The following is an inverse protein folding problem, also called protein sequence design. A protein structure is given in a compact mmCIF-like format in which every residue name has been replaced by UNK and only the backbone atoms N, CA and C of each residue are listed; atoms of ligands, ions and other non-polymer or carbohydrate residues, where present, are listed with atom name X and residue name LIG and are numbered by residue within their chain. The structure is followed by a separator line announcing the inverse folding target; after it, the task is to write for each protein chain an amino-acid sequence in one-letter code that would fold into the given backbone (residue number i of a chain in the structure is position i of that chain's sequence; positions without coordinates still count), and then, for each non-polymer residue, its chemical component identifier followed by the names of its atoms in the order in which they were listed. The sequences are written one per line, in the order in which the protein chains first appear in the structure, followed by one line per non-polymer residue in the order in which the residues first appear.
data_IF_380914504173
#
_entry.id   IF_380914504173
#
_cell.length_a   1.000
_cell.length_b   1.000
_cell.length_c   1.000
_cell.angle_alpha   90.00
_cell.angle_beta   90.00
_cell.angle_gamma   90.00
#
_symmetry.space_group_name_H-M   'P 1'
#
loop_
_entity.id
_entity.type
_entity.pdbx_description
1 polymer ?
#
# COMPACT_ATOMS: atom_id res chain seq x y z
N UNK A 1 -26.47 15.48 -7.39
CA UNK A 1 -25.18 16.51 -8.16
C UNK A 1 -24.21 16.75 -7.47
N UNK A 2 -24.21 17.30 -6.47
CA UNK A 2 -23.11 17.78 -5.61
C UNK A 2 -21.81 16.53 -5.62
N UNK A 3 -22.76 15.26 -4.99
CA UNK A 3 -21.18 14.46 -5.03
C UNK A 3 -20.59 13.57 -6.25
N UNK A 4 -21.46 14.20 -7.85
CA UNK A 4 -20.29 14.12 -9.09
C UNK A 4 -19.61 15.50 -9.46
N UNK A 5 -19.79 16.37 -8.27
CA UNK A 5 -18.48 17.23 -8.61
C UNK A 5 -17.53 17.27 -7.49
N UNK A 6 -17.13 16.76 -7.17
CA UNK A 6 -16.41 16.16 -5.99
C UNK A 6 -15.01 15.15 -6.16
N UNK A 7 -15.56 14.05 -7.27
CA UNK A 7 -15.22 13.23 -8.06
C UNK A 7 -14.28 13.50 -9.59
N UNK A 8 -15.14 14.49 -9.65
CA UNK A 8 -14.75 15.60 -11.14
C UNK A 8 -13.81 16.28 -10.63
N UNK A 9 -13.91 17.04 -9.45
CA UNK A 9 -12.49 17.82 -8.82
C UNK A 9 -11.09 17.10 -8.28
N UNK A 10 -11.70 15.56 -8.47
CA UNK A 10 -10.19 14.95 -8.15
C UNK A 10 -8.96 14.10 -9.20
N UNK A 11 -10.21 14.32 -10.60
CA UNK A 11 -9.91 14.51 -11.56
C UNK A 11 -8.85 15.57 -12.44
N UNK A 12 -9.48 17.04 -12.06
CA UNK A 12 -9.79 18.09 -12.75
C UNK A 12 -8.67 19.42 -11.89
N UNK A 13 -7.78 19.03 -11.32
CA UNK A 13 -6.62 19.81 -10.86
C UNK A 13 -5.66 20.03 -11.45
N UNK A 14 -5.62 21.14 -12.73
CA UNK A 14 -4.60 21.45 -13.28
C UNK A 14 -3.73 22.31 -12.59
N UNK A 15 -2.76 22.01 -12.29
CA UNK A 15 -1.57 22.33 -11.88
C UNK A 15 -0.86 23.13 -12.96
N UNK A 16 -1.28 24.32 -13.06
CA UNK A 16 -1.08 25.34 -13.91
C UNK A 16 0.94 25.84 -13.40
N UNK A 17 1.70 25.12 -13.21
CA UNK A 17 3.06 25.83 -13.44
C UNK A 17 3.49 26.21 -14.35
N UNK A 18 3.80 27.29 -14.50
CA UNK A 18 4.92 28.05 -15.82
C UNK A 18 6.02 26.76 -15.47
N UNK A 19 6.54 26.24 -16.49
CA UNK A 19 7.72 26.03 -16.77
C UNK A 19 8.82 26.83 -17.68
N UNK A 20 9.51 27.05 -16.75
CA UNK A 20 11.04 27.89 -17.30
C UNK A 20 12.12 27.08 -16.62
N UNK A 21 12.37 26.57 -16.96
CA UNK A 21 14.18 25.80 -16.64
C UNK A 21 14.68 24.58 -17.58
N UNK A 22 15.79 25.04 -18.25
CA UNK A 22 16.89 24.20 -19.19
C UNK A 22 17.29 22.98 -18.71
N UNK A 23 16.76 21.71 -19.17
CA UNK A 23 16.99 20.25 -19.25
C UNK A 23 18.63 20.56 -19.89
N UNK A 24 19.62 20.10 -18.32
CA UNK A 24 20.95 19.89 -18.44
C UNK A 24 21.15 18.17 -18.21
N UNK A 25 21.27 17.35 -19.14
CA UNK A 25 21.47 15.86 -18.92
C UNK A 25 22.70 15.78 -18.40
N UNK A 26 23.26 15.53 -17.37
CA UNK A 26 24.30 14.45 -17.17
C UNK A 26 24.05 13.28 -16.79
N UNK A 27 24.56 12.31 -17.56
CA UNK A 27 24.45 10.90 -17.68
C UNK A 27 25.23 10.64 -16.36
N UNK A 28 24.98 9.97 -15.51
CA UNK A 28 26.14 9.65 -14.15
C UNK A 28 25.42 8.18 -14.08
N UNK A 29 26.84 7.78 -14.39
CA UNK A 29 27.03 5.95 -14.11
C UNK A 29 26.44 5.44 -13.08
N UNK A 30 25.58 4.41 -13.27
CA UNK A 30 24.62 3.37 -12.64
C UNK A 30 26.06 3.30 -11.59
N UNK A 31 26.31 3.78 -9.96
CA UNK A 31 26.68 2.95 -9.05
C UNK A 31 26.15 2.03 -8.41
N UNK A 32 26.10 0.69 -9.22
CA UNK A 32 25.78 -0.31 -8.06
C UNK A 32 25.30 -0.43 -7.03
N UNK A 33 24.70 -0.54 -6.30
CA UNK A 33 24.48 -0.34 -4.78
C UNK A 33 25.12 -1.82 -4.05
N UNK A 34 25.92 -1.89 -3.05
CA UNK A 34 26.69 -3.24 -3.00
C UNK A 34 26.20 -4.15 -2.40
N UNK A 35 27.18 -5.74 -2.40
CA UNK A 35 25.75 -6.42 -1.93
C UNK A 35 25.61 -6.00 -0.33
N UNK A 36 26.05 -5.48 0.33
CA UNK A 36 26.18 -5.51 1.79
C UNK A 36 24.30 -4.62 2.35
N UNK A 37 24.01 -3.92 0.71
CA UNK A 37 22.51 -3.41 0.84
C UNK A 37 21.07 -4.02 0.41
N UNK A 38 21.60 -5.28 0.38
CA UNK A 38 20.41 -6.06 -0.40
C UNK A 38 20.61 -7.71 0.74
N UNK A 39 18.82 -7.28 0.65
CA UNK A 39 18.57 -8.62 1.39
C UNK A 39 17.92 -9.57 0.27
N UNK A 40 19.25 -10.73 0.20
CA UNK A 40 18.61 -11.74 -0.54
C UNK A 40 18.14 -12.86 0.58
N UNK A 41 16.81 -12.80 -0.64
CA UNK A 41 15.97 -14.55 0.21
C UNK A 41 15.93 -15.57 -0.05
N UNK A 42 17.20 -16.14 -0.09
CA UNK A 42 16.90 -17.73 -0.20
C UNK A 42 16.48 -18.49 0.82
N UNK A 43 15.26 -18.74 0.54
CA UNK A 43 14.50 -19.84 0.96
C UNK A 43 15.13 -21.50 1.33
N UNK A 44 15.90 -21.67 2.12
CA UNK A 44 16.02 -22.97 2.20
C UNK A 44 15.61 -24.00 3.42
N UNK A 45 14.81 -24.96 3.39
CA UNK A 45 13.93 -25.50 3.93
C UNK A 45 14.48 -25.76 5.67
N UNK A 46 13.69 -25.78 6.29
CA UNK A 46 13.94 -25.67 7.69
C UNK A 46 13.81 -26.99 8.62
N UNK A 47 15.07 -27.61 9.49
CA UNK A 47 15.13 -28.48 10.43
C UNK A 47 16.21 -27.39 11.46
N UNK A 48 15.81 -26.87 12.30
CA UNK A 48 16.44 -26.69 13.57
C UNK A 48 15.38 -25.93 14.72
N UNK A 49 15.67 -26.01 16.14
CA UNK A 49 15.51 -25.48 17.00
C UNK A 49 15.94 -24.18 17.26
N UNK A 50 15.19 -22.96 17.46
CA UNK A 50 15.87 -21.49 17.88
C UNK A 50 16.24 -21.37 19.12
N UNK A 51 17.67 -21.02 19.83
CA UNK A 51 18.04 -20.43 21.06
C UNK A 51 17.97 -19.33 20.76
N UNK A 52 17.36 -18.51 21.46
CA UNK A 52 17.52 -16.85 21.23
C UNK A 52 18.45 -16.41 22.06
N UNK A 53 19.25 -15.95 21.38
CA UNK A 53 20.84 -14.99 22.02
C UNK A 53 20.27 -13.62 22.05
N UNK A 54 20.31 -13.21 23.43
CA UNK A 54 20.31 -11.70 23.57
C UNK A 54 21.44 -11.14 23.06
N UNK A 55 21.58 -10.84 21.93
CA UNK A 55 22.64 -9.43 21.10
C UNK A 55 22.59 -8.38 21.02
N UNK A 56 23.37 -7.50 21.72
CA UNK A 56 22.71 -5.90 21.86
C UNK A 56 22.48 -5.23 20.39
N UNK A 57 21.68 -4.53 20.34
CA UNK A 57 20.83 -4.02 19.10
C UNK A 57 21.93 -3.33 18.05
N UNK A 58 22.66 -2.69 18.41
CA UNK A 58 24.22 -2.10 18.16
C UNK A 58 24.90 -2.87 17.25
N UNK A 59 24.89 -4.40 16.89
CA UNK A 59 25.84 -5.22 16.23
C UNK A 59 25.38 -6.39 15.08
N UNK A 60 23.38 -6.16 15.06
CA UNK A 60 22.48 -6.72 14.56
C UNK A 60 23.30 -5.83 12.80
N UNK A 61 23.89 -6.72 12.20
CA UNK A 61 24.16 -6.43 10.65
C UNK A 61 23.28 -7.92 9.89
N UNK A 62 23.44 -6.72 8.40
CA UNK A 62 22.61 -8.36 7.45
C UNK A 62 23.48 -9.34 7.78
N UNK A 63 24.27 -9.38 8.03
CA UNK A 63 25.52 -10.98 7.52
C UNK A 63 25.34 -11.83 9.01
N UNK A 64 24.02 -11.12 9.99
CA UNK A 64 24.15 -12.31 11.39
C UNK A 64 22.50 -12.59 11.20
N UNK A 65 22.00 -12.04 10.32
CA UNK A 65 20.36 -12.74 9.93
C UNK A 65 20.49 -13.74 9.19
N UNK A 66 20.56 -14.65 10.39
CA UNK A 66 20.40 -16.45 9.52
C UNK A 66 18.77 -16.19 8.88
N UNK A 67 18.61 -15.83 7.69
CA UNK A 67 17.00 -15.79 7.04
C UNK A 67 16.38 -17.40 7.08
N UNK A 68 16.83 -18.47 7.47
CA UNK A 68 16.66 -20.04 7.12
C UNK A 68 16.29 -20.01 8.69
N UNK A 69 15.44 -19.43 9.80
CA UNK A 69 14.64 -19.69 10.25
C UNK A 69 13.34 -19.27 10.42
N UNK A 70 12.67 -19.58 9.58
CA UNK A 70 11.30 -19.75 8.87
C UNK A 70 10.25 -19.71 9.94
N UNK A 71 9.28 -18.69 9.85
CA UNK A 71 8.04 -18.56 9.47
C UNK A 71 7.05 -19.70 8.99
N UNK A 72 6.79 -20.72 9.68
CA UNK A 72 6.38 -21.57 9.34
C UNK A 72 5.19 -21.84 7.81
N UNK A 73 6.31 -21.40 6.74
CA UNK A 73 5.27 -21.19 5.14
C UNK A 73 3.74 -22.94 5.59
N UNK A 74 2.76 -22.23 5.21
CA UNK A 74 1.12 -23.22 5.02
C UNK A 74 1.99 -24.08 3.95
N UNK A 75 1.69 -25.22 4.04
CA UNK A 75 1.68 -26.41 3.50
C UNK A 75 1.49 -26.07 1.74
N UNK A 76 2.22 -26.72 0.55
CA UNK A 76 2.26 -26.95 -0.21
C UNK A 76 1.35 -26.86 -1.34
N UNK A 77 1.66 -26.11 -1.89
CA UNK A 77 0.52 -26.07 -3.37
C UNK A 77 1.83 -26.58 -4.35
N UNK A 78 1.56 -27.14 -5.70
CA UNK A 78 2.16 -27.71 -6.81
C UNK A 78 2.94 -26.30 -7.42
N UNK A 79 4.18 -25.88 -7.06
CA UNK A 79 4.68 -24.86 -7.98
C UNK A 79 4.83 -24.64 -9.15
N UNK A 80 4.04 -25.44 -9.77
CA UNK A 80 4.24 -25.56 -11.32
C UNK A 80 3.17 -24.96 -12.37
N UNK A 81 2.23 -25.00 -11.61
CA UNK A 81 1.29 -23.83 -12.34
C UNK A 81 1.42 -22.62 -11.83
N UNK A 82 2.23 -21.95 -11.20
CA UNK A 82 2.10 -20.65 -10.54
C UNK A 82 3.74 -20.04 -10.55
N UNK A 83 4.03 -19.36 -11.76
CA UNK A 83 5.15 -18.90 -12.01
C UNK A 83 5.44 -17.11 -11.22
N UNK A 84 4.76 -17.45 -10.46
CA UNK A 84 4.66 -16.27 -9.48
C UNK A 84 5.14 -16.56 -8.15
N UNK A 85 6.31 -17.24 -7.65
CA UNK A 85 7.83 -16.92 -7.25
C UNK A 85 6.91 -16.62 -5.64
N UNK A 86 7.97 -17.18 -4.86
CA UNK A 86 8.57 -17.46 -3.68
C UNK A 86 8.70 -15.65 -2.79
N UNK A 87 9.16 -14.53 -3.68
CA UNK A 87 8.80 -13.23 -3.52
C UNK A 87 7.67 -12.22 -3.07
N UNK A 88 6.37 -12.85 -3.40
CA UNK A 88 5.54 -12.35 -3.38
C UNK A 88 4.52 -13.30 -1.61
N UNK A 89 4.93 -14.10 -1.77
CA UNK A 89 5.13 -15.06 -0.34
C UNK A 89 5.57 -14.31 1.02
N UNK A 90 7.04 -13.89 0.73
CA UNK A 90 7.41 -13.33 1.86
C UNK A 90 7.02 -11.81 1.87
N UNK A 91 6.59 -11.32 1.39
CA UNK A 91 6.52 -9.90 0.87
C UNK A 91 5.47 -9.53 2.42
N UNK A 92 4.94 -10.32 3.35
CA UNK A 92 4.50 -10.06 4.72
C UNK A 92 5.41 -10.49 5.64
N UNK A 93 6.64 -10.66 5.78
CA UNK A 93 7.61 -11.38 6.89
C UNK A 93 8.12 -10.08 7.16
N UNK A 94 8.48 -9.06 6.72
CA UNK A 94 9.13 -8.18 7.48
C UNK A 94 8.94 -7.19 8.61
N UNK A 95 7.88 -7.46 8.83
CA UNK A 95 6.61 -6.25 9.98
C UNK A 95 7.11 -6.73 11.28
N UNK A 96 7.87 -7.25 11.68
CA UNK A 96 7.99 -8.07 12.77
C UNK A 96 9.57 -8.48 13.02
N UNK A 97 9.81 -8.60 14.42
CA UNK A 97 11.34 -8.84 15.21
C UNK A 97 12.48 -8.31 14.96
N UNK A 98 13.74 -8.89 14.31
CA UNK A 98 14.88 -8.40 14.52
C UNK A 98 14.79 -7.75 12.73
N UNK A 99 14.15 -8.92 11.78
CA UNK A 99 14.28 -8.84 10.45
C UNK A 99 13.31 -7.37 10.25
N UNK A 100 12.31 -6.61 10.99
CA UNK A 100 11.82 -5.80 11.15
C UNK A 100 12.65 -4.09 11.21
N UNK A 101 14.02 -4.88 12.20
CA UNK A 101 14.60 -3.42 12.62
C UNK A 101 16.23 -3.21 11.76
N UNK A 102 16.07 -4.48 10.73
CA UNK A 102 17.30 -4.50 9.83
C UNK A 102 16.62 -4.04 8.14
N UNK A 103 15.43 -3.98 8.35
CA UNK A 103 14.31 -3.42 6.69
C UNK A 103 14.84 -2.24 7.54
N UNK A 104 14.27 -1.39 7.95
CA UNK A 104 14.65 -0.51 8.83
C UNK A 104 15.51 0.24 8.31
N UNK A 105 16.35 -0.03 8.29
CA UNK A 105 17.84 0.49 8.64
C UNK A 105 18.87 0.39 6.83
N UNK A 106 18.40 -0.85 6.64
CA UNK A 106 18.27 -1.00 5.26
C UNK A 106 17.77 -0.26 4.41
N UNK A 107 16.49 0.46 4.91
CA UNK A 107 15.64 1.30 3.46
C UNK A 107 16.08 2.92 4.10
N UNK A 108 16.62 3.21 4.82
CA UNK A 108 16.74 4.68 5.20
C UNK A 108 15.75 5.31 6.36
N UNK A 109 14.84 4.09 6.95
CA UNK A 109 14.38 4.45 8.44
C UNK A 109 15.01 5.21 9.49
N UNK A 110 14.11 5.84 10.40
CA UNK A 110 14.86 6.36 11.26
C UNK A 110 14.02 6.21 12.77
N UNK A 111 14.83 6.28 13.86
CA UNK A 111 14.05 6.21 14.97
C UNK A 111 12.66 7.75 14.67
N UNK A 112 12.89 8.74 14.49
CA UNK A 112 11.87 10.02 14.35
C UNK A 112 10.68 9.23 13.07
N UNK A 113 10.72 7.99 12.05
CA UNK A 113 9.87 7.63 11.70
C UNK A 113 9.18 6.57 12.50
N UNK A 114 9.45 5.42 13.49
CA UNK A 114 9.15 4.73 13.91
C UNK A 114 8.19 5.51 15.32
N UNK A 115 8.79 6.55 16.03
CA UNK A 115 8.80 7.28 16.55
C UNK A 115 6.63 7.68 16.30
N UNK A 116 6.75 8.75 15.26
CA UNK A 116 5.92 8.61 14.45
C UNK A 116 4.55 7.88 14.32
N UNK A 117 5.49 6.22 13.84
CA UNK A 117 3.93 5.39 13.87
C UNK A 117 3.57 4.97 15.33
N UNK A 118 4.66 5.19 16.33
CA UNK A 118 4.21 4.36 17.73
C UNK A 118 2.74 5.51 18.20
N UNK A 119 3.39 6.87 17.79
CA UNK A 119 1.98 7.95 18.49
C UNK A 119 0.87 7.87 17.40
N UNK A 120 0.88 7.39 16.12
CA UNK A 120 -0.22 7.25 15.11
C UNK A 120 -0.97 6.14 15.70
N UNK A 121 -0.46 5.19 15.90
CA UNK A 121 -0.98 3.74 16.35
C UNK A 121 -1.68 3.68 17.41
N UNK A 122 -0.94 4.51 18.25
CA UNK A 122 -2.27 4.79 19.78
C UNK A 122 -2.81 5.72 19.68
N UNK A 123 -2.84 6.95 18.65
CA UNK A 123 -4.25 7.75 18.34
C UNK A 123 -5.24 6.74 17.98
N UNK A 124 -4.74 5.88 16.84
CA UNK A 124 -5.69 5.02 16.17
C UNK A 124 -6.22 4.18 17.12
N UNK A 125 -5.69 3.53 18.28
CA UNK A 125 -6.11 2.88 19.04
C UNK A 125 -7.15 3.42 20.10
N UNK A 126 -7.01 4.35 20.96
CA UNK A 126 -7.75 5.46 21.01
C UNK A 126 -9.08 5.81 20.77
N UNK A 127 -9.39 5.88 19.25
CA UNK A 127 -10.31 5.83 18.54
C UNK A 127 -11.16 4.62 18.17
N UNK A 128 -10.75 3.34 18.71
CA UNK A 128 -11.42 2.08 18.43
C UNK A 128 -13.09 2.09 19.18
N UNK A 129 -14.02 1.94 18.86
CA UNK A 129 -15.50 1.74 19.54
C UNK A 129 -15.30 0.55 20.45
N UNK A 130 -16.35 0.74 21.03
CA UNK A 130 -16.68 -0.45 22.02
C UNK A 130 -17.02 -1.65 21.15
N UNK A 131 -17.85 -1.32 19.57
CA UNK A 131 -17.87 -2.62 18.75
C UNK A 131 -17.07 -2.95 18.17
N UNK A 132 -15.57 -2.30 18.24
CA UNK A 132 -14.31 -2.63 16.95
C UNK A 132 -13.77 -2.20 16.00
N UNK A 133 -15.02 -0.97 15.68
CA UNK A 133 -15.05 -0.24 14.50
C UNK A 133 -14.59 1.14 14.83
N UNK A 134 -14.33 1.23 13.64
CA UNK A 134 -13.53 3.27 13.60
C UNK A 134 -14.47 3.76 12.88
N UNK A 135 -14.71 5.11 13.18
CA UNK A 135 -15.59 5.95 12.80
C UNK A 135 -14.67 6.75 11.93
N UNK A 136 -14.75 6.65 10.54
CA UNK A 136 -14.39 8.24 9.78
C UNK A 136 -15.01 9.64 10.17
N UNK A 137 -15.68 9.69 10.40
CA UNK A 137 -16.65 11.13 11.42
C UNK A 137 -16.02 11.64 12.97
N UNK A 138 -15.52 10.14 13.14
CA UNK A 138 -14.89 10.90 14.89
C UNK A 138 -15.57 9.82 15.47
N UNK A 139 -15.33 10.25 16.89
CA UNK A 139 -15.23 11.25 17.88
C UNK A 139 -14.08 12.01 17.93
N UNK A 140 -13.60 12.74 17.02
CA UNK A 140 -12.30 13.67 17.03
C UNK A 140 -12.67 15.00 15.97
N UNK A 141 -11.61 15.81 16.33
CA UNK A 141 -11.62 17.04 15.16
C UNK A 141 -11.46 16.77 13.92
N UNK A 142 -11.56 17.25 12.88
CA UNK A 142 -11.40 17.05 11.48
C UNK A 142 -11.85 15.56 10.95
N UNK A 143 -12.67 15.29 11.17
CA UNK A 143 -13.47 13.96 10.75
C UNK A 143 -14.06 14.10 8.98
N UNK A 144 -14.34 13.14 8.57
CA UNK A 144 -15.14 12.77 7.22
C UNK A 144 -16.73 13.62 6.97
N UNK A 145 -16.92 14.51 5.92
CA UNK A 145 -18.40 14.56 6.06
C UNK A 145 -19.44 13.44 6.20
N UNK A 146 -19.08 12.32 6.07
CA UNK A 146 -20.20 11.45 5.76
C UNK A 146 -19.40 9.65 6.09
N UNK A 147 -20.41 8.73 7.07
CA UNK A 147 -19.68 7.82 7.63
C UNK A 147 -19.29 6.49 6.60
N UNK A 148 -18.05 5.80 6.49
CA UNK A 148 -17.80 4.26 6.40
C UNK A 148 -17.37 3.79 7.03
N UNK A 149 -18.00 3.12 8.48
CA UNK A 149 -17.29 2.12 9.29
C UNK A 149 -16.31 0.84 8.72
N UNK A 150 -17.10 0.42 7.67
CA UNK A 150 -16.15 -0.10 6.81
C UNK A 150 -14.46 -0.06 6.10
N UNK A 151 -14.47 0.84 5.42
CA UNK A 151 -13.40 1.41 5.29
C UNK A 151 -12.74 1.80 6.21
N UNK A 152 -13.10 2.31 7.54
CA UNK A 152 -12.45 3.15 8.73
C UNK A 152 -11.82 1.96 9.32
N UNK A 153 -12.50 0.96 9.51
CA UNK A 153 -12.10 0.11 10.06
C UNK A 153 -11.32 -0.87 9.80
N UNK A 154 -11.26 -1.32 7.72
CA UNK A 154 -10.19 -2.05 7.72
C UNK A 154 -8.86 -0.90 7.41
N UNK A 155 -8.77 0.21 6.97
CA UNK A 155 -7.93 1.16 7.12
C UNK A 155 -6.83 1.37 8.55
N UNK A 156 -7.26 1.32 9.49
CA UNK A 156 -7.07 1.49 11.18
C UNK A 156 -6.22 -0.06 10.94
N UNK A 157 -7.04 -1.18 10.71
CA UNK A 157 -6.74 -2.47 10.99
C UNK A 157 -4.88 -2.64 9.80
N UNK A 158 -5.10 -2.26 8.90
CA UNK A 158 -4.01 -1.99 7.39
C UNK A 158 -3.09 -1.59 8.35
N UNK A 159 -3.14 -0.56 9.55
CA UNK A 159 -1.95 0.07 10.40
C UNK A 159 -1.18 -0.68 10.87
N UNK A 160 -2.09 -1.36 11.90
CA UNK A 160 -1.50 -2.34 13.14
C UNK A 160 -1.08 -3.46 12.45
N UNK A 161 -1.49 -4.13 11.04
CA UNK A 161 -1.17 -5.46 10.48
C UNK A 161 0.34 -4.63 9.90
N UNK A 162 0.91 -3.62 9.53
CA UNK A 162 1.87 -2.68 9.13
C UNK A 162 2.98 -2.78 10.27
N UNK A 163 2.37 -2.23 11.45
CA UNK A 163 3.41 -2.53 12.36
C UNK A 163 3.81 -4.13 13.29
N UNK A 164 3.21 -4.96 12.71
CA UNK A 164 3.42 -6.45 12.82
C UNK A 164 2.18 -6.60 14.16
N UNK A 165 1.64 -6.04 14.53
CA UNK A 165 0.22 -6.83 15.39
C UNK A 165 -0.69 -7.44 14.62
N UNK A 166 -1.10 -8.69 15.32
CA UNK A 166 -2.13 -9.52 14.64
C UNK A 166 -3.88 -9.54 16.04
N UNK A 167 -4.18 -10.59 15.19
CA UNK A 167 -5.19 -10.64 16.42
C UNK A 167 -4.61 -12.08 17.20
N UNK A 168 -3.25 -12.77 17.16
CA UNK A 168 -2.91 -13.36 17.61
C UNK A 168 -1.51 -12.94 18.59
N UNK A 169 -0.85 -11.99 17.98
CA UNK A 169 0.36 -11.57 18.79
C UNK A 169 0.51 -9.62 18.63
N UNK A 170 1.60 -9.56 19.04
CA UNK A 170 1.81 -7.93 19.09
C UNK A 170 1.30 -6.89 20.08
N UNK A 171 1.77 -5.52 20.15
CA UNK A 171 1.33 -4.59 21.30
C UNK A 171 0.01 -4.43 20.82
N UNK A 172 -0.76 -4.62 19.73
CA UNK A 172 -2.46 -3.59 19.52
C UNK A 172 -3.21 -5.78 19.49
N UNK A 173 -2.80 -6.89 19.76
CA UNK A 173 -3.53 -8.09 19.89
C UNK A 173 -4.46 -7.21 19.71
N UNK A 174 -5.06 -7.05 21.33
CA UNK A 174 -6.63 -7.14 21.62
C UNK A 174 -7.35 -6.13 20.47
N UNK A 175 -6.96 -5.24 20.22
CA UNK A 175 -7.70 -4.18 19.34
C UNK A 175 -7.71 -4.49 17.84
N UNK A 176 -6.41 -5.24 17.20
CA UNK A 176 -6.72 -6.30 16.08
C UNK A 176 -7.79 -6.99 16.29
N UNK A 177 -7.84 -7.85 17.45
CA UNK A 177 -8.94 -9.17 17.95
C UNK A 177 -10.23 -8.31 17.76
N UNK A 178 -10.56 -7.25 18.01
CA UNK A 178 -11.62 -6.32 18.43
C UNK A 178 -12.44 -6.39 17.01
N UNK A 179 -11.06 -5.05 16.05
CA UNK A 179 -11.38 -4.90 14.84
C UNK A 179 -11.72 -6.01 13.69
N UNK A 180 -11.30 -7.33 13.92
CA UNK A 180 -11.23 -8.41 12.95
C UNK A 180 -12.55 -8.80 13.56
N UNK A 181 -13.50 -9.30 14.38
CA UNK A 181 -14.29 -9.27 14.70
C UNK A 181 -15.66 -8.65 13.74
N UNK A 182 -15.30 -7.24 14.50
CA UNK A 182 -16.41 -6.36 13.48
C UNK A 182 -16.01 -6.44 11.81
N UNK A 183 -14.86 -6.58 11.32
CA UNK A 183 -14.70 -6.84 9.63
C UNK A 183 -15.89 -8.26 9.49
N UNK A 184 -15.14 -9.20 10.44
CA UNK A 184 -16.16 -10.62 9.92
C UNK A 184 -17.64 -10.89 10.26
N UNK A 185 -18.28 -9.46 10.73
CA UNK A 185 -19.46 -9.62 11.08
C UNK A 185 -19.90 -8.88 9.85
N UNK A 186 -19.20 -8.28 8.99
CA UNK A 186 -19.98 -7.49 7.94
C UNK A 186 -19.88 -8.65 6.67
N UNK A 187 -19.23 -9.23 6.49
CA UNK A 187 -19.30 -10.45 5.51
C UNK A 187 -20.63 -10.88 5.13
N UNK A 188 -21.04 -10.78 3.96
CA UNK A 188 -22.35 -12.06 3.58
C UNK A 188 -22.58 -12.89 2.60
N UNK A 189 -22.97 -13.30 2.01
CA UNK A 189 -22.89 -14.75 2.13
C UNK A 189 -22.04 -14.56 0.42
N UNK A 190 -22.06 -13.48 0.10
CA UNK A 190 -21.62 -13.17 -2.03
C UNK A 190 -19.65 -13.06 -1.52
N UNK A 191 -19.30 -13.12 0.08
CA UNK A 191 -18.26 -12.14 0.26
C UNK A 191 -18.35 -10.32 0.09
N UNK A 192 -18.87 -10.03 -0.13
CA UNK A 192 -18.96 -8.59 0.57
C UNK A 192 -19.23 -8.15 1.33
N UNK A 193 -18.35 -7.09 2.04
CA UNK A 193 -18.26 -6.54 3.26
C UNK A 193 -18.66 -5.16 3.75
N UNK A 194 -19.06 -4.30 2.38
CA UNK A 194 -19.58 -3.33 2.56
C UNK A 194 -21.31 -2.29 2.38
N UNK A 195 -21.75 -3.08 2.82
CA UNK A 195 -23.18 -3.21 3.22
C UNK A 195 -23.75 -1.97 3.70
N UNK A 196 -23.14 -1.58 5.13
CA UNK A 196 -23.19 -0.24 5.67
C UNK A 196 -22.38 1.02 4.97
N UNK A 197 -21.57 0.65 3.72
CA UNK A 197 -20.71 1.96 3.46
C UNK A 197 -22.05 2.65 2.24
N UNK A 198 -21.78 3.94 1.70
CA UNK A 198 -22.72 5.06 0.99
C UNK A 198 -22.06 5.04 -0.38
N UNK A 199 -23.08 4.95 -1.45
CA UNK A 199 -22.58 5.15 -3.00
C UNK A 199 -21.49 4.41 -3.17
N UNK A 200 -20.36 5.75 -3.76
CA UNK A 200 -19.28 4.91 -4.56
C UNK A 200 -18.20 4.70 -3.66
N UNK A 201 -18.46 5.00 -2.28
CA UNK A 201 -17.18 4.79 -0.97
C UNK A 201 -17.37 2.77 -0.76
N UNK A 202 -18.18 2.14 -1.38
CA UNK A 202 -18.51 1.22 -0.93
C UNK A 202 -17.37 -0.45 -1.57
N UNK A 203 -17.43 0.16 -3.00
CA UNK A 203 -16.16 -0.19 -3.63
C UNK A 203 -14.70 -0.15 -3.35
N UNK A 204 -14.39 1.05 -2.87
CA UNK A 204 -13.28 1.02 -1.81
C UNK A 204 -12.74 0.51 -0.38
N UNK A 205 -13.98 0.72 0.40
CA UNK A 205 -14.48 -0.47 1.38
C UNK A 205 -14.53 -1.81 1.52
N UNK A 206 -14.87 -2.44 0.27
CA UNK A 206 -15.24 -3.97 -0.13
C UNK A 206 -13.29 -4.43 -0.10
N UNK A 207 -12.78 -3.66 -1.09
CA UNK A 207 -11.48 -3.76 -1.40
C UNK A 207 -10.19 -3.60 -0.10
N UNK A 208 -10.50 -2.59 0.79
CA UNK A 208 -9.86 -2.69 1.81
C UNK A 208 -9.66 -3.62 3.05
N UNK A 209 -11.33 -3.91 3.08
CA UNK A 209 -11.46 -5.10 4.33
C UNK A 209 -11.09 -6.58 3.51
N UNK A 210 -11.11 -6.49 2.31
CA UNK A 210 -10.03 -7.34 1.44
C UNK A 210 -8.85 -7.75 1.82
N UNK A 211 -8.14 -6.92 1.51
CA UNK A 211 -6.83 -6.42 1.97
C UNK A 211 -6.27 -6.81 3.45
N UNK A 212 -7.50 -6.69 4.22
CA UNK A 212 -6.85 -6.75 5.67
C UNK A 212 -7.14 -7.99 5.93
N UNK A 213 -8.27 -8.71 5.08
CA UNK A 213 -8.50 -10.39 5.41
C UNK A 213 -7.34 -11.03 5.18
N UNK A 214 -6.81 -11.15 3.80
CA UNK A 214 -5.48 -11.67 3.67
C UNK A 214 -4.58 -11.67 4.19
N UNK A 215 -4.15 -10.05 4.52
CA UNK A 215 -2.80 -9.75 5.00
C UNK A 215 -3.17 -10.52 6.36
N UNK A 216 -3.69 -10.22 7.32
CA UNK A 216 -4.06 -10.76 8.56
C UNK A 216 -3.92 -12.47 8.29
N UNK A 217 -4.58 -13.29 7.08
CA UNK A 217 -4.64 -14.43 6.71
C UNK A 217 -3.03 -14.91 6.64
N UNK A 218 -2.47 -14.42 6.02
CA UNK A 218 -1.29 -13.97 5.34
C UNK A 218 -0.19 -14.30 6.49
N UNK A 219 -0.20 -12.91 7.10
CA UNK A 219 0.93 -13.47 8.66
C UNK A 219 0.54 -14.28 9.87
N UNK A 220 -1.04 -14.71 9.81
CA UNK A 220 -0.91 -15.76 11.03
C UNK A 220 -1.12 -17.33 11.08
N UNK A 221 -0.94 -17.37 9.37
CA UNK A 221 -2.04 -18.71 8.69
C UNK A 221 -3.30 -19.52 9.93
N UNK A 222 -4.30 -18.26 10.23
CA UNK A 222 -4.86 -19.10 10.92
C UNK A 222 -6.63 -19.48 9.81
N UNK A 223 -6.52 -20.93 9.85
CA UNK A 223 -7.16 -21.21 8.90
C UNK A 223 -9.02 -21.40 8.97
N UNK A 224 -9.18 -20.67 10.08
CA UNK A 224 -10.81 -20.05 10.39
C UNK A 224 -10.96 -18.47 9.48
N UNK A 225 -9.60 -18.20 8.87
CA UNK A 225 -9.72 -16.99 8.08
C UNK A 225 -9.75 -17.21 6.44
N UNK A 226 -9.35 -18.40 5.73
CA UNK A 226 -9.33 -18.87 4.66
C UNK A 226 -10.30 -18.84 4.12
N UNK A 227 -11.56 -19.16 4.46
CA UNK A 227 -13.16 -19.38 3.54
C UNK A 227 -13.18 -17.82 4.04
N UNK A 228 -13.10 -16.73 4.26
CA UNK A 228 -13.41 -15.28 4.78
C UNK A 228 -12.78 -14.80 3.30
N UNK A 229 -11.34 -15.07 3.54
CA UNK A 229 -10.23 -14.71 2.51
C UNK A 229 -10.79 -14.99 1.12
N UNK A 230 -11.67 -16.11 1.07
CA UNK A 230 -11.60 -16.82 -0.43
C UNK A 230 -12.44 -16.66 -1.06
N UNK A 231 -13.71 -16.26 -0.50
CA UNK A 231 -15.03 -15.54 -0.54
C UNK A 231 -15.12 -13.75 -1.19
N UNK A 232 -13.88 -13.42 -0.44
CA UNK A 232 -13.87 -11.76 -0.18
C UNK A 232 -12.78 -11.75 -2.11
N UNK A 233 -12.34 -12.73 -2.14
CA UNK A 233 -11.26 -12.91 -3.36
C UNK A 233 -12.36 -13.10 -5.09
N UNK A 234 -13.18 -14.24 -4.55
CA UNK A 234 -14.08 -14.50 -5.58
C UNK A 234 -14.75 -13.32 -5.90
N UNK A 235 -15.64 -12.66 -4.56
CA UNK A 235 -16.15 -11.62 -4.58
C UNK A 235 -15.23 -10.39 -6.10
N UNK A 236 -13.87 -10.70 -5.54
CA UNK A 236 -13.38 -9.37 -6.50
C UNK A 236 -13.23 -9.54 -7.93
N UNK A 237 -13.03 -10.88 -7.68
CA UNK A 237 -12.50 -11.43 -9.13
C UNK A 237 -14.08 -11.62 -9.82
N UNK A 238 -15.22 -11.91 -9.28
CA UNK A 238 -16.31 -11.52 -10.40
C UNK A 238 -16.97 -9.80 -10.37
N UNK A 239 -16.30 -9.32 -9.72
CA UNK A 239 -16.94 -7.73 -10.09
C UNK A 239 -16.15 -7.42 -11.02
N UNK A 240 -15.02 -7.44 -11.41
CA UNK A 240 -13.91 -6.79 -12.62
C UNK A 240 -15.02 -6.90 -14.34
N UNK A 241 -14.25 -5.82 -13.99
CA UNK A 241 -15.22 -5.05 -15.03
C UNK A 241 -14.49 -5.35 -16.81
N UNK A 242 -15.76 -5.80 -17.86
CA UNK A 242 -15.03 -5.59 -19.46
C UNK A 242 -14.14 -5.07 -19.80
N UNK A 243 -13.58 -4.00 -19.36
CA UNK A 243 -12.34 -3.40 -19.67
C UNK A 243 -11.29 -4.14 -18.71
N UNK A 244 -11.64 -4.85 -17.78
CA UNK A 244 -10.51 -4.99 -17.00
C UNK A 244 -9.77 -4.91 -15.52
N UNK A 245 -10.89 -3.49 -15.22
CA UNK A 245 -10.82 -2.48 -13.70
C UNK A 245 -11.90 -3.06 -13.44
N UNK A 246 -11.86 -2.19 -12.07
CA UNK A 246 -13.52 -2.19 -11.24
C UNK A 246 -13.33 -0.50 -11.14
N UNK A 247 -14.94 -0.32 -11.06
CA UNK A 247 -15.12 0.90 -10.43
C UNK A 247 -16.18 0.91 -9.24
N UNK A 248 -17.41 1.59 -9.15
CA UNK A 248 -18.32 1.90 -8.08
C UNK A 248 -19.90 0.79 -8.51
N UNK A 249 -20.08 0.14 -9.26
CA UNK A 249 -20.53 -1.16 -9.28
C UNK A 249 -20.14 -2.48 -9.85
N UNK A 250 -20.17 -3.42 -9.63
CA UNK A 250 -19.54 -4.76 -10.44
C UNK A 250 -19.63 -4.85 -11.92
N UNK A 251 -18.99 -5.27 -12.65
CA UNK A 251 -19.03 -5.19 -14.08
C UNK A 251 -18.84 -3.92 -14.58
N UNK A 252 -18.63 -2.89 -14.23
CA UNK A 252 -18.70 -1.81 -14.58
C UNK A 252 -17.59 -1.01 -15.30
N UNK A 253 -17.38 -0.84 -16.14
CA UNK A 253 -16.14 0.31 -17.21
C UNK A 253 -14.72 0.40 -15.69
N UNK A 254 -13.98 0.06 -15.27
CA UNK A 254 -13.31 0.45 -14.41
C UNK A 254 -12.38 1.84 -14.89
N UNK A 255 -12.02 2.37 -13.57
CA UNK A 255 -11.36 3.59 -13.33
C UNK A 255 -9.97 3.35 -12.56
N UNK A 256 -8.97 4.28 -12.81
CA UNK A 256 -7.40 4.16 -12.05
C UNK A 256 -7.50 3.38 -10.51
N UNK A 257 -8.59 4.72 -9.83
CA UNK A 257 -8.43 4.45 -8.20
C UNK A 257 -9.00 3.68 -7.92
N UNK A 258 -10.35 2.93 -8.14
CA UNK A 258 -10.68 1.59 -7.60
C UNK A 258 -10.11 0.09 -8.03
N UNK A 259 -9.65 0.51 -9.24
CA UNK A 259 -8.58 -0.87 -9.66
C UNK A 259 -7.23 -1.03 -9.06
N UNK A 260 -6.74 -0.17 -8.61
CA UNK A 260 -5.70 -0.37 -8.12
C UNK A 260 -5.73 -0.66 -6.32
N UNK A 261 -6.87 -0.54 -5.53
CA UNK A 261 -7.34 -1.07 -4.85
C UNK A 261 -7.76 -2.59 -4.73
N UNK A 262 -8.19 -2.97 -5.83
CA UNK A 262 -8.23 -4.23 -5.90
C UNK A 262 -7.24 -5.17 -6.65
N UNK A 263 -6.42 -4.71 -7.53
CA UNK A 263 -4.85 -5.37 -7.54
C UNK A 263 -4.32 -5.49 -6.11
N UNK A 264 -4.42 -4.25 -5.64
CA UNK A 264 -3.49 -4.45 -3.87
C UNK A 264 -4.28 -5.52 -3.39
N UNK A 265 -5.77 -5.86 -3.58
CA UNK A 265 -6.63 -7.01 -2.82
C UNK A 265 -5.94 -8.48 -3.06
N UNK A 266 -6.11 -8.00 -4.70
CA UNK A 266 -5.42 -9.53 -5.14
C UNK A 266 -3.94 -10.13 -5.14
N UNK A 267 -2.75 -8.92 -4.87
CA UNK A 267 -2.21 -9.07 -4.30
C UNK A 267 -1.67 -9.40 -3.13
N UNK A 268 -2.13 -8.83 -2.00
CA UNK A 268 -2.17 -9.14 -0.73
C UNK A 268 -2.62 -10.48 -0.41
N UNK A 269 -4.06 -11.10 -1.44
CA UNK A 269 -4.39 -12.32 -1.23
C UNK A 269 -3.15 -13.72 -1.81
N UNK A 270 -2.49 -13.40 -2.56
CA UNK A 270 -1.27 -13.91 -3.50
C UNK A 270 -0.43 -13.76 -2.62
N UNK A 271 0.39 -12.87 -1.60
CA UNK A 271 1.03 -12.62 -0.53
C UNK A 271 0.69 -13.95 0.90
N UNK A 272 -0.60 -13.50 1.03
CA UNK A 272 -1.08 -14.98 1.82
C UNK A 272 -0.99 -15.99 1.35
N UNK A 273 -0.57 -16.45 0.39
CA UNK A 273 0.03 -17.92 -0.47
C UNK A 273 -1.87 -18.48 -1.01
N UNK A 274 -3.10 -17.30 -0.97
CA UNK A 274 -4.43 -18.05 -1.73
C UNK A 274 -4.40 -17.66 -3.38
N UNK A 275 -5.07 -18.52 -3.95
CA UNK A 275 -5.27 -18.29 -5.52
C UNK A 275 -5.85 -17.03 -5.78
N UNK A 276 -5.53 -16.77 -6.81
CA UNK A 276 -5.99 -15.63 -7.94
C UNK A 276 -5.83 -16.39 -8.97
N UNK A 277 -7.31 -15.58 -9.72
CA UNK A 277 -6.98 -16.48 -11.46
C UNK A 277 -6.00 -15.53 -12.29
N UNK A 278 -5.66 -16.07 -12.83
CA UNK A 278 -4.31 -15.67 -13.57
C UNK A 278 -5.33 -14.35 -14.76
N UNK A 279 -6.52 -14.74 -15.38
CA UNK A 279 -6.97 -14.39 -16.56
C UNK A 279 -7.44 -12.79 -15.97
N UNK A 280 -7.70 -12.99 -14.74
CA UNK A 280 -8.04 -11.31 -13.88
C UNK A 280 -7.22 -10.48 -13.68
N UNK A 281 -5.58 -11.24 -13.88
CA UNK A 281 -4.76 -10.54 -13.52
C UNK A 281 -4.23 -9.68 -14.53
N UNK A 282 -4.24 -10.55 -16.02
CA UNK A 282 -3.80 -10.31 -17.29
C UNK A 282 -4.97 -9.61 -18.36
N UNK A 283 -5.98 -9.17 -17.47
CA UNK A 283 -7.43 -8.26 -17.62
C UNK A 283 -7.00 -6.96 -17.23
N UNK A 284 -6.76 -6.79 -16.07
CA UNK A 284 -5.79 -5.74 -15.44
C UNK A 284 -4.65 -5.03 -16.58
N UNK A 285 -3.82 -5.98 -16.82
CA UNK A 285 -2.70 -5.60 -18.16
C UNK A 285 -3.21 -4.30 -19.00
N UNK A 286 -4.55 -5.50 -19.55
CA UNK A 286 -5.26 -4.54 -20.53
C UNK A 286 -5.96 -2.95 -20.38
N UNK A 287 -6.51 -3.17 -19.31
CA UNK A 287 -7.06 -1.75 -18.66
C UNK A 287 -6.15 -0.95 -18.15
N UNK A 288 -5.07 -1.45 -17.64
CA UNK A 288 -3.88 -0.45 -17.57
C UNK A 288 -3.26 0.21 -19.23
N UNK A 289 -3.36 -0.52 -19.62
CA UNK A 289 -2.78 -0.56 -21.44
C UNK A 289 -4.19 1.10 -21.59
N UNK A 290 -4.93 0.72 -21.22
CA UNK A 290 -5.80 1.87 -21.62
C UNK A 290 -5.77 2.82 -21.28
N UNK A 291 -5.69 3.10 -19.99
CA UNK A 291 -5.96 4.67 -19.23
C UNK A 291 -4.31 4.92 -19.37
N UNK A 292 -3.28 4.33 -19.74
CA UNK A 292 -1.45 5.01 -19.84
C UNK A 292 -2.11 5.30 -21.52
N UNK A 293 -2.69 4.95 -22.62
CA UNK A 293 -2.52 5.50 -23.62
C UNK A 293 -3.50 6.71 -23.53
N UNK A 294 -4.61 6.91 -22.77
CA UNK A 294 -5.93 7.76 -22.16
C UNK A 294 -5.12 8.99 -22.13
N UNK A 295 -3.36 8.78 -21.38
CA UNK A 295 -3.00 10.11 -20.62
C UNK A 295 -2.22 10.73 -21.68
N UNK A 296 -2.17 10.40 -23.16
CA UNK A 296 -1.56 10.48 -24.03
C UNK A 296 -2.09 12.29 -24.77
N UNK A 297 -3.28 12.78 -24.23
CA UNK A 297 -3.97 14.01 -24.58
C UNK A 297 -3.36 14.75 -25.70
N UNK A 298 -3.99 15.88 -25.36
CA UNK A 298 -2.99 16.89 -26.22
C UNK A 298 -1.56 17.12 -25.55
N UNK A 299 -1.00 16.94 -24.90
CA UNK A 299 0.78 16.52 -24.40
C UNK A 299 0.69 15.15 -24.73
N UNK A 300 1.23 14.92 -26.24
CA UNK A 300 1.29 13.56 -26.19
C UNK A 300 2.60 13.50 -25.76
N UNK A 301 2.73 12.63 -24.16
CA UNK A 301 3.41 11.78 -23.96
C UNK A 301 3.57 10.55 -24.62
N UNK A 302 4.87 10.48 -25.41
CA UNK A 302 5.14 8.90 -26.66
C UNK A 302 5.50 8.29 -26.06
N UNK A 303 5.97 8.02 -24.44
CA UNK A 303 6.56 7.17 -24.06
C UNK A 303 5.58 6.24 -23.10
N UNK A 304 4.25 6.80 -22.84
CA UNK A 304 3.53 5.63 -21.92
C UNK A 304 3.80 5.64 -20.55
N UNK A 305 4.59 6.82 -19.91
CA UNK A 305 4.91 6.74 -18.39
C UNK A 305 3.74 6.89 -17.33
N UNK A 306 2.71 7.59 -18.20
CA UNK A 306 1.86 8.16 -17.12
C UNK A 306 0.39 7.43 -17.01
N UNK A 307 -0.36 7.53 -16.29
CA UNK A 307 -1.81 7.02 -15.66
C UNK A 307 -2.79 8.06 -16.08
N UNK A 308 -4.15 7.94 -16.22
CA UNK A 308 -4.94 8.37 -15.94
C UNK A 308 -5.74 7.87 -15.22
N UNK A 309 -7.03 8.41 -14.20
CA UNK A 309 -8.23 7.88 -14.16
C UNK A 309 -8.83 7.30 -14.88
N UNK A 310 -9.41 7.80 -16.35
CA UNK A 310 -10.17 6.82 -17.11
C UNK A 310 -8.98 7.43 -18.42
N UNK A 311 -9.85 6.07 -19.32
CA UNK A 311 -9.07 6.57 -21.08
C UNK A 311 -9.59 7.51 -21.58
N UNK A 312 -10.22 8.49 -21.08
CA UNK A 312 -10.34 10.03 -21.54
C UNK A 312 -9.88 11.13 -20.80
N UNK A 313 -9.86 10.98 -20.07
CA UNK A 313 -9.04 11.74 -18.17
C UNK A 313 -7.38 12.12 -18.64
N UNK A 314 -7.23 12.97 -18.20
CA UNK A 314 -5.56 13.66 -18.36
C UNK A 314 -4.88 12.89 -17.53
N UNK A 315 -3.44 12.39 -17.33
CA UNK A 315 -2.79 11.91 -16.27
C UNK A 315 -2.75 13.09 -15.07
N UNK A 316 -2.33 12.44 -14.20
CA UNK A 316 -2.47 12.85 -12.78
C UNK A 316 -0.93 11.92 -11.98
N UNK A 317 0.00 12.70 -11.16
CA UNK A 317 0.80 12.27 -10.59
C UNK A 317 0.04 10.78 -9.24
N UNK A 318 -1.28 11.07 -9.01
CA UNK A 318 -1.71 9.95 -8.33
C UNK A 318 -2.16 8.64 -8.79
N UNK A 319 -2.54 8.83 -10.26
CA UNK A 319 -2.71 7.75 -10.91
C UNK A 319 -1.66 7.11 -11.78
N UNK A 320 -0.85 8.26 -11.73
CA UNK A 320 0.64 7.51 -12.38
C UNK A 320 1.45 6.57 -11.45
N UNK A 321 1.66 7.24 -10.30
CA UNK A 321 1.74 6.19 -8.77
C UNK A 321 1.47 4.90 -8.61
N UNK A 322 0.12 5.05 -9.06
CA UNK A 322 -0.98 3.32 -8.71
C UNK A 322 -0.96 2.82 -9.97
N UNK A 323 -0.77 3.63 -11.01
CA UNK A 323 -0.75 2.79 -12.32
C UNK A 323 0.56 1.85 -11.93
N UNK A 324 2.12 2.74 -12.13
CA UNK A 324 3.01 1.63 -11.90
C UNK A 324 3.11 1.11 -10.88
N UNK A 325 2.39 1.07 -9.46
CA UNK A 325 2.83 -0.01 -8.50
C UNK A 325 2.04 -1.24 -9.03
N UNK A 326 0.91 -1.08 -9.67
CA UNK A 326 0.02 -2.02 -10.59
C UNK A 326 0.82 -2.78 -11.34
N UNK A 327 2.03 -1.84 -12.42
CA UNK A 327 2.49 -2.52 -13.20
C UNK A 327 3.90 -3.66 -12.80
N UNK A 328 4.27 -3.15 -11.49
CA UNK A 328 5.31 -3.58 -10.34
C UNK A 328 4.53 -4.81 -9.96
N UNK A 329 3.68 -5.04 -9.54
CA UNK A 329 2.78 -6.08 -9.23
C UNK A 329 2.67 -6.92 -9.94
N UNK A 330 2.25 -6.50 -11.25
CA UNK A 330 2.14 -7.46 -12.27
C UNK A 330 3.55 -7.98 -13.28
N UNK A 331 4.44 -7.83 -12.38
CA UNK A 331 6.02 -8.30 -13.18
C UNK A 331 6.71 -7.23 -14.31
N UNK A 332 6.22 -6.23 -14.25
CA UNK A 332 6.89 -4.75 -14.69
C UNK A 332 8.38 -5.34 -14.14
N UNK A 333 9.75 -4.87 -14.91
CA UNK A 333 10.47 -4.95 -14.18
C UNK A 333 10.98 -3.01 -13.49
N UNK A 334 11.71 -2.76 -12.67
CA UNK A 334 11.49 -1.65 -11.88
C UNK A 334 12.48 -0.77 -13.05
N UNK A 335 13.54 -1.62 -13.83
CA UNK A 335 14.32 -0.70 -15.31
C UNK A 335 14.04 -0.26 -16.23
N UNK A 336 12.25 -0.65 -16.41
CA UNK A 336 11.66 -0.29 -17.51
C UNK A 336 11.95 1.03 -17.62
N UNK A 337 12.08 1.53 -18.84
CA UNK A 337 12.34 2.84 -19.32
C UNK A 337 10.97 3.74 -18.83
N UNK A 338 9.76 3.37 -18.88
CA UNK A 338 8.45 3.88 -18.84
C UNK A 338 8.26 3.67 -17.25
N UNK A 339 8.67 2.88 -16.41
CA UNK A 339 9.50 2.95 -14.66
C UNK A 339 9.72 4.30 -14.76
N UNK A 340 11.56 3.96 -14.87
CA UNK A 340 12.08 5.10 -14.70
C UNK A 340 12.05 6.75 -14.82
N UNK A 341 10.87 6.93 -16.25
CA UNK A 341 10.59 8.30 -16.18
C UNK A 341 9.25 8.63 -15.37
N UNK A 342 8.33 7.62 -15.36
CA UNK A 342 7.35 8.26 -14.19
C UNK A 342 8.09 8.04 -12.88
N UNK A 343 9.17 7.40 -12.18
CA UNK A 343 9.72 7.68 -11.13
C UNK A 343 10.71 8.72 -11.02
N UNK A 344 11.09 9.37 -12.01
CA UNK A 344 11.23 10.84 -12.23
C UNK A 344 10.47 12.07 -11.62
N UNK A 345 9.25 11.83 -12.62
CA UNK A 345 8.26 12.72 -11.94
C UNK A 345 7.74 12.77 -10.76
N UNK A 346 7.82 11.69 -10.39
CA UNK A 346 7.39 11.17 -8.88
C UNK A 346 8.15 12.10 -7.79
N UNK A 347 9.03 11.98 -8.07
CA UNK A 347 10.76 12.27 -7.39
C UNK A 347 10.50 13.60 -7.59
N UNK A 348 10.09 14.65 -8.61
CA UNK A 348 10.44 15.96 -9.05
C UNK A 348 8.93 16.57 -8.21
N UNK A 349 8.24 15.73 -7.43
CA UNK A 349 6.60 15.94 -6.67
C UNK A 349 6.61 15.09 -5.45
N UNK A 350 7.71 15.11 -4.54
CA UNK A 350 7.86 15.22 -2.94
C UNK A 350 6.76 15.39 -2.49
N UNK A 351 7.00 14.25 -1.17
CA UNK A 351 6.07 14.93 0.09
C UNK A 351 6.40 16.48 0.85
N UNK A 352 5.37 17.12 0.84
CA UNK A 352 5.82 18.76 1.29
C UNK A 352 5.01 19.04 1.89
N UNK A 353 5.29 20.16 3.18
CA UNK A 353 4.05 20.66 3.86
C UNK A 353 3.55 21.91 3.50
N UNK A 354 3.58 22.21 2.26
CA UNK A 354 3.18 23.06 1.26
C UNK A 354 1.43 22.85 1.52
N UNK A 355 0.58 23.50 1.94
CA UNK A 355 -0.97 23.18 1.84
C UNK A 355 -1.11 22.40 0.59
N UNK A 356 -0.71 23.30 -0.43
CA UNK A 356 -1.27 23.48 -1.86
C UNK A 356 -0.91 21.95 -2.70
N UNK A 357 0.09 21.08 -1.83
CA UNK A 357 0.70 20.01 -2.30
C UNK A 357 0.13 18.95 -1.57
N UNK A 358 -0.52 18.89 -0.36
CA UNK A 358 -1.07 17.75 0.43
C UNK A 358 -1.90 17.03 -0.73
N UNK A 359 -1.27 15.66 -0.22
CA UNK A 359 -2.13 14.50 -1.02
C UNK A 359 -1.85 13.41 -0.52
N UNK A 360 -2.43 12.87 0.54
CA UNK A 360 -1.51 11.36 1.68
C UNK A 360 -2.24 10.43 0.53
N UNK A 361 -3.10 10.40 -0.38
CA UNK A 361 -3.08 9.33 -1.24
C UNK A 361 -2.03 8.99 -2.04
N UNK A 362 -1.68 10.24 -3.23
CA UNK A 362 -0.56 10.13 -3.88
C UNK A 362 0.79 10.29 -3.15
N UNK A 363 0.98 10.34 -2.25
CA UNK A 363 1.77 9.91 -1.22
C UNK A 363 2.14 8.59 -0.73
N UNK A 364 1.12 7.89 -0.56
CA UNK A 364 1.21 6.36 0.10
C UNK A 364 1.58 5.73 -1.42
N UNK A 365 0.78 5.85 -2.31
CA UNK A 365 1.13 5.10 -3.95
C UNK A 365 2.54 5.22 -4.38
N UNK A 366 2.76 6.67 -4.12
CA UNK A 366 4.44 6.93 -4.48
C UNK A 366 5.43 6.64 -3.98
N UNK A 367 4.97 6.37 -2.40
CA UNK A 367 6.03 5.74 -1.55
C UNK A 367 6.19 4.38 -1.30
N UNK A 368 5.03 3.97 -1.70
CA UNK A 368 5.13 2.31 -2.35
C UNK A 368 5.98 1.57 -3.38
N UNK A 369 5.43 2.75 -4.27
CA UNK A 369 6.16 2.45 -6.07
C UNK A 369 7.69 2.84 -5.99
N UNK A 370 7.63 3.48 -5.26
CA UNK A 370 9.91 3.75 -5.09
C UNK A 370 10.32 2.79 -3.97
N UNK A 371 9.68 2.62 -3.31
CA UNK A 371 10.41 1.46 -2.14
C UNK A 371 10.35 0.82 -2.77
N UNK A 372 9.45 -0.05 -3.96
CA UNK A 372 9.41 -1.39 -4.73
C UNK A 372 10.38 -1.00 -5.83
N UNK A 373 10.78 0.31 -6.50
CA UNK A 373 11.93 0.31 -7.19
C UNK A 373 13.42 0.34 -6.85
N UNK A 374 13.30 0.71 -5.54
CA UNK A 374 14.96 1.04 -4.95
C UNK A 374 15.54 2.36 -5.59
N UNK A 375 16.48 2.14 -5.10
CA UNK A 375 17.86 2.57 -5.77
C UNK A 375 17.56 4.05 -5.27
N UNK A 376 18.35 5.13 -6.32
CA UNK A 376 18.08 6.20 -6.12
C UNK A 376 16.79 7.46 -6.25
N UNK A 377 15.70 6.41 -7.04
CA UNK A 377 14.60 7.19 -6.50
C UNK A 377 14.21 6.83 -5.17
N UNK A 378 14.18 5.88 -5.10
CA UNK A 378 14.17 5.83 -3.54
C UNK A 378 14.89 6.45 -2.13
N UNK A 379 16.09 6.75 -2.51
CA UNK A 379 16.66 7.85 -1.60
C UNK A 379 16.22 8.85 -1.79
N UNK A 380 15.83 9.40 -2.63
CA UNK A 380 15.56 11.02 -3.22
C UNK A 380 14.04 11.56 -2.47
N UNK A 381 13.17 9.83 -2.57
CA UNK A 381 11.94 10.72 -1.72
C UNK A 381 12.22 9.79 -0.33
N UNK A 382 12.45 9.11 -0.09
CA UNK A 382 13.03 9.01 1.59
C UNK A 382 13.45 10.13 2.18
N UNK A 383 14.24 10.72 1.39
CA UNK A 383 15.18 12.03 2.38
C UNK A 383 14.43 12.98 2.42
N UNK A 384 13.35 13.50 1.65
CA UNK A 384 12.05 14.23 2.03
C UNK A 384 11.31 13.46 2.69
N UNK A 385 10.65 12.08 2.79
CA UNK A 385 9.80 11.59 3.45
C UNK A 385 9.74 11.29 4.92
N UNK A 386 11.05 10.83 5.48
CA UNK A 386 11.69 10.68 7.20
C UNK A 386 11.79 11.94 7.83
N UNK A 387 11.06 13.06 6.76
CA UNK A 387 11.48 14.55 7.87
C UNK A 387 10.08 15.20 7.91
N UNK A 388 9.53 15.13 6.41
CA UNK A 388 8.71 16.09 6.09
C UNK A 388 6.89 15.26 6.62
N UNK A 389 7.24 14.18 6.86
CA UNK A 389 5.95 13.47 6.99
C UNK A 389 5.89 13.46 8.76
N UNK A 390 6.97 12.94 9.28
CA UNK A 390 6.40 13.09 11.07
C UNK A 390 6.36 14.86 11.63
N UNK A 391 6.98 15.67 10.55
CA UNK A 391 6.68 17.22 11.03
C UNK A 391 5.07 17.60 10.66
N UNK A 392 4.72 17.11 10.17
CA UNK A 392 3.00 17.34 9.96
C UNK A 392 2.30 16.66 11.06
N UNK A 393 2.89 15.22 11.60
CA UNK A 393 2.08 15.00 12.85
C UNK A 393 2.01 15.93 14.18
N UNK A 394 0.52 15.88 14.50
CA UNK A 394 0.43 16.48 15.76
C UNK A 394 0.82 15.83 17.24
N UNK A 395 1.91 17.16 17.62
CA UNK A 395 2.28 16.48 18.58
C UNK A 395 2.05 16.70 19.73
N UNK A 396 0.72 17.30 20.14
CA UNK A 396 -0.57 17.63 21.46
C UNK A 396 -1.66 17.73 20.86
N UNK A 397 -2.29 17.64 22.54
CA UNK A 397 -3.53 17.88 22.63
C UNK A 397 -4.64 16.60 22.04
N UNK A 398 -5.64 16.80 21.90
CA UNK A 398 -6.82 15.18 21.81
C UNK A 398 -6.20 15.02 20.72
N UNK A 399 -5.72 15.36 20.12
CA UNK A 399 -5.44 14.62 18.07
C UNK A 399 -3.93 14.40 18.52
N UNK A 400 -2.99 14.24 19.14
CA UNK A 400 -2.03 13.49 19.25
C UNK A 400 -1.51 12.40 18.85
N UNK A 401 -0.57 12.65 17.91
CA UNK A 401 -0.23 11.40 17.22
C UNK A 401 -1.00 11.09 15.98
N UNK A 402 -2.32 12.10 15.49
CA UNK A 402 -2.46 12.06 14.10
C UNK A 402 -1.67 13.02 13.28
N UNK A 403 -2.38 12.93 11.71
CA UNK A 403 -2.17 13.87 10.94
C UNK A 403 -3.43 14.57 10.38
N UNK A 404 -3.40 16.06 10.57
CA UNK A 404 -5.00 16.44 10.06
C UNK A 404 -4.73 16.11 8.33
N UNK A 405 -6.32 16.25 8.12
CA UNK A 405 -6.72 16.33 6.31
C UNK A 405 -7.16 17.62 5.80
N UNK A 406 -6.66 18.47 6.62
CA UNK A 406 -7.03 19.95 6.26
C UNK A 406 -6.22 20.27 4.88
N UNK A 407 -6.79 20.75 4.06
CA UNK A 407 -5.93 20.79 2.20
C UNK A 407 -5.69 20.02 1.73
N UNK A 408 -6.12 18.47 1.88
CA UNK A 408 -5.83 17.37 1.18
C UNK A 408 -7.37 17.01 0.31
N UNK A 409 -6.83 16.36 -0.61
CA UNK A 409 -8.46 16.73 -2.07
C UNK A 409 -9.19 15.94 -1.14
N UNK A 410 -9.00 14.45 -0.83
CA UNK A 410 -10.24 13.66 0.04
C UNK A 410 -10.10 14.25 1.61
N UNK A 411 -10.65 15.38 1.93
CA UNK A 411 -10.35 15.95 3.35
C UNK A 411 -11.86 15.56 3.56
N UNK A 412 -12.75 15.70 2.82
CA UNK A 412 -14.26 15.60 3.16
C UNK A 412 -14.74 14.11 3.35
N UNK A 413 -13.77 13.37 2.32
CA UNK A 413 -14.69 11.97 2.11
C UNK A 413 -13.80 11.06 2.82
N UNK A 414 -12.53 11.49 3.72
CA UNK A 414 -11.58 10.68 4.36
C UNK A 414 -11.30 11.19 5.90
N UNK A 415 -11.41 12.55 5.80
CA UNK A 415 -11.12 13.18 7.03
C UNK A 415 -9.55 12.79 7.93
N UNK A 416 -9.58 12.99 8.89
CA UNK A 416 -8.39 12.34 10.35
C UNK A 416 -8.04 11.29 10.11
N UNK A 417 -8.89 10.47 10.09
CA UNK A 417 -8.38 8.94 10.33
C UNK A 417 -7.50 8.37 9.13
N UNK A 418 -8.55 8.90 7.92
CA UNK A 418 -7.82 8.63 7.05
C UNK A 418 -6.26 9.01 6.64
N UNK A 419 -5.90 10.30 6.75
CA UNK A 419 -5.39 11.03 6.51
C UNK A 419 -3.78 10.06 7.49
N UNK A 420 -4.27 10.12 8.75
CA UNK A 420 -3.97 9.19 9.76
C UNK A 420 -3.47 7.74 9.24
N UNK A 421 -4.20 7.02 8.41
CA UNK A 421 -3.93 5.80 8.44
C UNK A 421 -2.69 5.34 7.14
N UNK A 422 -2.76 6.76 6.25
CA UNK A 422 -1.51 7.15 4.91
C UNK A 422 -0.69 7.54 5.52
N UNK A 423 -0.48 8.06 6.30
CA UNK A 423 1.15 8.71 6.83
C UNK A 423 1.47 7.42 7.73
N UNK A 424 0.88 6.56 8.34
CA UNK A 424 1.77 5.67 9.02
C UNK A 424 1.77 4.70 7.92
N UNK A 425 0.80 4.50 6.74
CA UNK A 425 1.55 3.17 5.59
C UNK A 425 3.07 3.68 4.93
N UNK A 426 2.83 4.79 5.03
CA UNK A 426 4.14 5.68 4.20
C UNK A 426 5.58 5.21 4.89
N UNK A 427 5.57 5.55 6.53
CA UNK A 427 6.14 5.61 7.73
C UNK A 427 6.43 3.67 7.82
N UNK A 428 5.84 3.00 7.44
CA UNK A 428 5.84 1.42 7.79
C UNK A 428 6.61 0.82 6.32
N UNK A 429 6.39 1.45 5.30
CA UNK A 429 7.35 1.07 4.06
C UNK A 429 8.41 0.13 3.66
N UNK A 430 9.16 0.56 4.58
CA UNK A 430 10.43 -0.01 4.92
C UNK A 430 10.11 -1.49 5.40
N UNK A 431 9.04 -2.14 5.98
CA UNK A 431 9.47 -3.53 6.77
C UNK A 431 7.58 -3.92 6.24
N UNK A 432 6.90 -2.85 5.66
CA UNK A 432 5.34 -3.57 5.63
C UNK A 432 5.19 -4.58 3.95
N UNK A 433 5.83 -4.34 3.25
CA UNK A 433 6.17 -5.43 2.08
C UNK A 433 7.47 -5.36 1.69
N UNK A 434 8.17 -6.21 1.52
CA UNK A 434 9.82 -6.17 0.71
C UNK A 434 9.66 -6.42 -0.59
N UNK A 435 10.71 -5.18 -1.01
CA UNK A 435 11.08 -4.92 -2.13
C UNK A 435 10.96 -5.50 -3.29
N UNK A 436 10.37 -5.60 -4.59
CA UNK A 436 10.19 -6.63 -5.89
C UNK A 436 11.17 -6.61 -6.71
N UNK A 437 11.98 -5.44 -6.65
CA UNK A 437 12.92 -5.78 -7.76
C UNK A 437 14.00 -6.33 -7.14
N UNK A 438 14.48 -6.38 -5.75
CA UNK A 438 15.48 -7.36 -5.53
C UNK A 438 15.56 -8.54 -6.27
N UNK A 439 14.25 -9.43 -6.48
CA UNK A 439 14.07 -10.80 -6.51
C UNK A 439 14.16 -11.04 -7.83
N UNK A 440 14.57 -9.99 -9.02
CA UNK A 440 14.49 -10.10 -10.66
C UNK A 440 15.99 -10.11 -10.72
N UNK A 441 16.87 -9.14 -10.06
CA UNK A 441 18.01 -8.98 -10.29
C UNK A 441 18.82 -10.72 -10.04
N UNK A 442 18.59 -11.50 -9.10
CA UNK A 442 19.06 -12.45 -8.94
C UNK A 442 18.65 -13.81 -10.05
N UNK A 443 17.78 -13.33 -11.22
CA UNK A 443 17.56 -14.13 -12.67
C UNK A 443 17.81 -13.91 -13.83
N UNK A 444 18.85 -13.08 -13.74
CA UNK A 444 19.82 -12.78 -15.00
C UNK A 444 21.37 -12.67 -14.65
#
# INVERSE_FOLDING_TARGET
MVHLAIILLLAIVPLSQKLGTTIRILSGESETLGEEDMISTQLESPEDTLEVMDLPSDQLTLDTLKLDEAVPVVQTFSTDDLKIEAPIRSGLTGRAGPLKQALLKAYGGTQGTEDAVALGLKWLAKQQRSDGSWSLVGPYRGGASSENKPAASAMAMLAFLGAGSTHKSGEYQNTVSKGLKYILSLQDEDGFFAQAAVGNQRTYAQAQCTIAICELYGMTGDATLEPVAMKAIRYAQDAQGKNGGWRYAPKEPGDMSVTGWYVMALMSARMGGLLVDSEVLENVHKFLDLVQRAARGNNRDPEGDRYAYQSYAASTPAMTAEGMLCRLYLGWPGNDHRIEKGSEMLCNNPISRDQNRRSFYYWYYATTTLHHIGGDFWRRWNDEMKVELPALQEKSGPNQGSWSAEDDPHEGGGGRLYSTCFAIYCLETYYRHLPLNNIQAERE
#
